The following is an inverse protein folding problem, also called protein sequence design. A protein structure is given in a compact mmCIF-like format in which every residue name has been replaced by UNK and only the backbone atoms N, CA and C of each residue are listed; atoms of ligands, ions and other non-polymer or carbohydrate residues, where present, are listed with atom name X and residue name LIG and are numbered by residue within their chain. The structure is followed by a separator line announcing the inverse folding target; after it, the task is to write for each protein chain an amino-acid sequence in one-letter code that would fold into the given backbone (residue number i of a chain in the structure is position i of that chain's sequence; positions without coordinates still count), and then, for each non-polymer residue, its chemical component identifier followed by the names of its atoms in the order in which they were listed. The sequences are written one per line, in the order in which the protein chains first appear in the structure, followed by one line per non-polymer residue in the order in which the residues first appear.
data_IF_023490638549
#
_entry.id   IF_023490638549
#
_cell.length_a   1.000
_cell.length_b   1.000
_cell.length_c   1.000
_cell.angle_alpha   90.00
_cell.angle_beta   90.00
_cell.angle_gamma   90.00
#
_symmetry.space_group_name_H-M   'P 1'
#
loop_
_entity.id
_entity.type
_entity.pdbx_description
1 polymer ?
#
# COMPACT_ATOMS: atom_id res chain seq x y z
N UNK A 1 3.02 35.02 42.96
CA UNK A 1 1.85 34.77 43.48
C UNK A 1 0.96 34.06 42.78
N UNK A 2 0.39 33.15 43.70
CA UNK A 2 -0.59 32.73 44.07
C UNK A 2 -1.72 32.08 43.44
N UNK A 3 -2.17 31.28 43.51
CA UNK A 3 -2.67 30.04 44.69
C UNK A 3 -3.51 29.07 44.08
N UNK A 4 -3.41 27.88 44.47
CA UNK A 4 -3.85 27.17 45.05
C UNK A 4 -5.36 26.85 45.46
N UNK A 5 -5.79 25.17 45.18
CA UNK A 5 -6.92 24.65 46.65
C UNK A 5 -7.80 24.43 45.16
N UNK A 6 -8.68 23.43 44.99
CA UNK A 6 -8.93 22.08 46.39
C UNK A 6 -9.95 21.42 45.96
N UNK A 7 -9.31 20.32 45.78
CA UNK A 7 -9.83 19.07 47.12
C UNK A 7 -10.81 18.75 47.43
N UNK A 8 -12.11 17.61 46.50
CA UNK A 8 -13.08 17.30 46.71
C UNK A 8 -13.04 15.81 46.66
N UNK A 9 -13.13 15.28 47.98
CA UNK A 9 -13.20 14.04 48.09
C UNK A 9 -15.00 13.90 48.72
N UNK A 10 -15.29 12.30 48.41
CA UNK A 10 -16.76 11.91 48.74
C UNK A 10 -16.75 10.27 48.10
N UNK A 11 -16.30 9.72 48.71
CA UNK A 11 -17.11 8.86 49.93
C UNK A 11 -18.02 8.23 49.30
N UNK A 12 -18.23 6.88 49.32
CA UNK A 12 -18.69 5.35 49.75
C UNK A 12 -20.39 5.11 49.98
N UNK A 13 -20.39 4.00 50.04
CA UNK A 13 -21.37 3.16 50.21
C UNK A 13 -22.04 2.18 49.04
N UNK A 14 -22.23 1.10 48.80
CA UNK A 14 -22.21 -0.15 49.87
C UNK A 14 -22.99 -1.53 48.90
N UNK A 15 -22.48 -2.49 49.49
CA UNK A 15 -22.95 -3.88 49.20
C UNK A 15 -24.67 -4.13 48.67
N UNK A 16 -24.91 -5.01 48.27
CA UNK A 16 -25.67 -5.63 47.80
C UNK A 16 -25.63 -6.77 47.38
N UNK A 17 -25.23 -7.88 48.08
CA UNK A 17 -24.83 -9.02 47.69
C UNK A 17 -26.35 -9.89 47.42
N UNK A 18 -27.21 -10.05 46.11
CA UNK A 18 -28.23 -11.48 46.13
C UNK A 18 -27.99 -12.29 45.30
N UNK A 19 -27.82 -13.63 45.97
CA UNK A 19 -27.82 -14.82 45.72
C UNK A 19 -29.22 -15.33 44.93
N UNK A 20 -29.01 -16.05 43.78
CA UNK A 20 -29.88 -17.23 43.44
C UNK A 20 -30.29 -17.18 41.67
N UNK A 21 -30.23 -17.83 40.93
CA UNK A 21 -30.47 -19.53 41.09
C UNK A 21 -30.10 -20.38 39.71
N UNK A 22 -29.51 -21.86 40.11
CA UNK A 22 -29.11 -22.45 38.78
C UNK A 22 -30.41 -22.55 37.65
N UNK A 23 -30.00 -22.60 36.63
CA UNK A 23 -31.10 -23.50 35.87
C UNK A 23 -29.91 -23.47 34.78
N UNK A 24 -29.60 -24.61 35.19
CA UNK A 24 -28.53 -25.55 33.48
C UNK A 24 -29.37 -25.62 32.58
N UNK A 25 -28.88 -25.44 31.66
CA UNK A 25 -29.80 -26.02 29.58
C UNK A 25 -28.51 -26.29 29.35
N UNK A 26 -28.35 -27.37 29.31
CA UNK A 26 -27.43 -28.61 28.80
C UNK A 26 -27.50 -28.16 27.26
N UNK A 27 -27.27 -27.58 26.23
CA UNK A 27 -27.86 -27.96 24.95
C UNK A 27 -26.19 -28.34 24.56
N UNK A 28 -26.30 -29.48 23.16
CA UNK A 28 -25.50 -29.87 23.16
C UNK A 28 -24.54 -29.02 21.57
N UNK A 29 -23.25 -28.64 21.85
CA UNK A 29 -22.66 -27.72 21.42
C UNK A 29 -22.52 -28.33 19.71
N UNK A 30 -23.24 -27.92 19.13
CA UNK A 30 -23.14 -28.65 17.80
C UNK A 30 -21.53 -27.96 17.42
N UNK A 31 -20.76 -28.26 17.02
CA UNK A 31 -18.87 -27.78 16.69
C UNK A 31 -19.53 -27.22 15.20
N UNK A 32 -18.97 -26.41 15.54
CA UNK A 32 -18.37 -25.46 14.69
C UNK A 32 -17.27 -25.58 14.31
N UNK A 33 -16.50 -26.52 13.04
CA UNK A 33 -15.17 -26.43 12.93
C UNK A 33 -15.31 -24.98 12.17
N UNK A 34 -14.22 -24.48 12.98
CA UNK A 34 -13.82 -23.29 12.64
C UNK A 34 -12.66 -23.55 12.16
N UNK A 35 -12.65 -23.45 10.35
CA UNK A 35 -12.01 -23.39 9.52
C UNK A 35 -10.37 -22.75 9.87
N UNK A 36 -9.35 -23.11 9.81
CA UNK A 36 -7.99 -21.90 10.03
C UNK A 36 -8.53 -20.96 8.71
N UNK A 37 -9.04 -19.95 8.82
CA UNK A 37 -9.12 -19.33 7.51
C UNK A 37 -7.46 -18.50 7.43
N UNK A 38 -6.95 -19.88 6.40
CA UNK A 38 -5.73 -19.72 6.00
C UNK A 38 -5.26 -18.73 5.09
N UNK A 39 -5.14 -17.77 5.36
CA UNK A 39 -4.16 -16.71 4.82
C UNK A 39 -3.34 -17.37 3.99
N UNK A 40 -4.95 -17.63 2.62
CA UNK A 40 -3.49 -17.83 1.44
C UNK A 40 -2.50 -17.19 0.98
N UNK A 41 -1.22 -17.32 1.61
CA UNK A 41 -0.19 -16.52 0.46
C UNK A 41 -0.01 -16.56 -0.69
N UNK A 42 -1.10 -15.90 -1.85
CA UNK A 42 -0.70 -16.21 -3.20
C UNK A 42 0.70 -15.92 -3.41
N UNK A 43 1.24 -16.95 -3.48
CA UNK A 43 2.64 -17.43 -3.91
C UNK A 43 2.81 -16.76 -5.72
N UNK A 44 1.89 -15.16 -6.39
CA UNK A 44 2.00 -15.00 -7.29
C UNK A 44 3.34 -14.46 -7.73
N UNK A 45 3.86 -14.98 -8.70
CA UNK A 45 5.16 -14.48 -9.36
C UNK A 45 5.58 -13.68 -9.25
N UNK A 46 7.22 -12.78 -8.78
CA UNK A 46 7.28 -11.37 -8.88
C UNK A 46 6.83 -10.52 -10.34
N UNK A 47 7.12 -11.72 -11.14
CA UNK A 47 6.62 -11.05 -12.86
C UNK A 47 5.23 -10.83 -12.36
N UNK A 48 4.19 -11.59 -12.26
CA UNK A 48 2.63 -11.40 -12.03
C UNK A 48 2.47 -9.89 -11.29
N UNK A 49 3.26 -10.10 -10.50
CA UNK A 49 3.35 -9.11 -8.73
C UNK A 49 3.36 -8.02 -10.02
N UNK A 50 4.63 -7.92 -10.87
CA UNK A 50 5.02 -6.80 -11.20
C UNK A 50 4.05 -6.59 -12.67
N UNK A 51 3.15 -6.86 -13.28
CA UNK A 51 2.46 -6.75 -14.05
C UNK A 51 1.18 -5.84 -13.66
N UNK A 52 0.95 -6.68 -12.39
CA UNK A 52 -0.64 -5.63 -11.39
C UNK A 52 -0.27 -4.57 -10.99
N UNK A 53 0.97 -4.00 -10.33
CA UNK A 53 1.53 -2.99 -10.36
C UNK A 53 1.66 -2.03 -11.14
N UNK A 54 2.17 -2.37 -12.56
CA UNK A 54 2.18 -1.48 -13.49
C UNK A 54 0.85 -1.41 -14.23
N UNK A 55 -0.09 -1.82 -13.81
CA UNK A 55 -1.55 -2.07 -14.42
C UNK A 55 -2.13 -0.89 -13.62
N UNK A 56 -2.50 -1.56 -12.40
CA UNK A 56 -3.26 -0.54 -11.53
C UNK A 56 -2.45 0.61 -10.73
N UNK A 57 -1.23 0.92 -10.94
CA UNK A 57 -0.46 2.07 -9.97
C UNK A 57 0.23 3.08 -11.37
N UNK A 58 0.60 2.10 -12.26
CA UNK A 58 1.85 3.14 -12.87
C UNK A 58 1.16 3.59 -14.30
N UNK A 59 0.14 2.68 -14.94
CA UNK A 59 -0.99 2.95 -16.19
C UNK A 59 -1.57 4.06 -15.26
N UNK A 60 -2.36 4.28 -14.26
CA UNK A 60 -3.09 5.41 -13.79
C UNK A 60 -2.43 6.72 -14.70
N UNK A 61 -1.69 6.76 -14.66
CA UNK A 61 -0.48 8.04 -14.97
C UNK A 61 -0.01 7.39 -16.26
N UNK A 62 0.97 6.86 -16.52
CA UNK A 62 1.37 7.14 -17.63
C UNK A 62 0.96 6.30 -18.85
N UNK A 63 -0.11 5.27 -18.59
CA UNK A 63 -1.03 4.98 -19.43
C UNK A 63 -0.43 3.37 -19.84
N UNK A 64 -1.10 2.15 -20.60
CA UNK A 64 -0.91 1.09 -20.63
C UNK A 64 0.01 0.52 -21.25
N UNK A 65 0.69 2.19 -22.56
CA UNK A 65 1.51 1.87 -23.42
C UNK A 65 2.64 2.88 -23.16
N UNK A 66 3.04 3.24 -21.76
CA UNK A 66 3.73 3.81 -21.21
C UNK A 66 4.03 5.43 -21.67
N UNK A 67 3.00 5.78 -22.63
CA UNK A 67 3.04 7.24 -23.11
C UNK A 67 2.51 8.38 -22.14
N UNK A 68 2.95 8.47 -21.24
CA UNK A 68 2.42 9.42 -20.57
C UNK A 68 0.92 10.23 -20.21
N UNK A 69 -0.21 9.19 -21.07
CA UNK A 69 -1.31 9.78 -21.29
C UNK A 69 -2.75 8.78 -20.36
N UNK A 70 -2.36 8.28 -19.08
CA UNK A 70 -2.79 7.56 -18.58
C UNK A 70 -4.00 8.55 -18.19
N UNK A 71 -5.56 8.18 -17.64
CA UNK A 71 -6.60 8.62 -17.35
C UNK A 71 -6.47 9.65 -16.27
N UNK A 72 -5.40 10.13 -15.18
CA UNK A 72 -4.72 10.88 -14.54
C UNK A 72 -4.44 12.11 -15.69
N UNK A 73 -3.19 11.90 -16.34
CA UNK A 73 -2.34 12.27 -16.69
C UNK A 73 -3.28 13.55 -17.75
N UNK A 74 -4.48 13.73 -17.46
CA UNK A 74 -4.83 15.36 -18.31
C UNK A 74 -5.05 16.18 -17.37
N UNK A 75 -4.43 16.03 -15.27
CA UNK A 75 -5.07 17.10 -15.03
C UNK A 75 -3.76 17.45 -14.57
N UNK A 76 -2.51 16.27 -14.36
CA UNK A 76 -1.08 16.72 -14.12
C UNK A 76 -0.50 18.09 -14.91
N UNK A 77 -0.12 18.76 -14.12
CA UNK A 77 1.68 19.81 -14.58
C UNK A 77 2.72 19.43 -13.98
N UNK A 78 3.85 18.83 -14.18
CA UNK A 78 3.92 18.20 -15.83
C UNK A 78 3.37 17.31 -15.91
N UNK A 79 3.13 16.48 -17.33
CA UNK A 79 2.91 15.76 -17.90
C UNK A 79 3.68 14.44 -17.30
N UNK A 80 3.05 13.34 -16.94
CA UNK A 80 4.02 12.18 -17.13
C UNK A 80 4.80 12.13 -18.34
N UNK A 81 6.02 11.59 -17.70
CA UNK A 81 6.95 10.86 -18.42
C UNK A 81 6.34 10.17 -19.55
N UNK A 82 6.80 10.18 -20.88
CA UNK A 82 6.54 9.42 -22.38
C UNK A 82 7.94 8.35 -21.95
N UNK A 83 7.06 6.97 -21.19
CA UNK A 83 8.48 6.25 -21.20
C UNK A 83 8.59 5.22 -22.58
N UNK A 84 7.45 5.06 -23.72
CA UNK A 84 7.93 4.80 -24.57
C UNK A 84 8.55 5.46 -25.23
N UNK A 85 9.31 6.88 -25.42
CA UNK A 85 10.46 7.50 -26.36
C UNK A 85 11.76 6.76 -26.33
N UNK A 86 12.28 6.15 -27.22
CA UNK A 86 13.71 5.86 -27.69
C UNK A 86 14.72 6.78 -27.30
N UNK A 87 14.55 7.97 -27.39
CA UNK A 87 15.21 8.67 -27.16
C UNK A 87 15.63 8.60 -25.05
N UNK A 88 14.54 9.19 -24.82
CA UNK A 88 14.55 8.68 -23.16
C UNK A 88 15.08 7.91 -22.48
N UNK A 89 14.67 6.62 -23.07
CA UNK A 89 15.25 4.83 -23.15
C UNK A 89 16.58 4.80 -22.61
N UNK A 90 17.13 5.65 -24.08
CA UNK A 90 18.91 6.11 -24.18
C UNK A 90 19.64 6.41 -22.81
N UNK A 91 18.97 7.26 -22.23
CA UNK A 91 19.66 8.87 -21.78
C UNK A 91 19.04 8.12 -20.14
N UNK A 92 18.50 7.59 -19.82
CA UNK A 92 17.93 6.58 -18.92
C UNK A 92 18.65 5.42 -18.30
N UNK A 93 19.31 4.95 -16.83
CA UNK A 93 19.97 3.66 -16.49
C UNK A 93 18.78 3.11 -15.88
N UNK A 94 18.95 1.50 -15.61
CA UNK A 94 18.41 1.03 -14.93
C UNK A 94 18.00 1.51 -13.49
N UNK A 95 19.19 1.56 -12.61
CA UNK A 95 19.85 2.14 -11.70
C UNK A 95 18.33 3.52 -11.22
N UNK A 96 18.80 4.66 -12.52
CA UNK A 96 17.55 6.05 -11.90
C UNK A 96 16.42 5.26 -12.28
N UNK A 97 15.99 4.06 -13.37
CA UNK A 97 13.91 4.11 -13.26
C UNK A 97 13.59 3.68 -11.94
N UNK A 98 14.61 2.55 -11.00
CA UNK A 98 14.59 1.67 -9.89
C UNK A 98 14.59 2.73 -8.86
N UNK A 99 15.33 4.17 -8.82
CA UNK A 99 15.22 4.64 -8.47
C UNK A 99 14.23 5.84 -8.22
N UNK A 100 13.29 6.02 -9.30
CA UNK A 100 12.05 6.39 -9.24
C UNK A 100 10.80 6.10 -9.27
N UNK A 101 11.30 4.44 -9.20
CA UNK A 101 9.78 3.75 -9.03
C UNK A 101 9.77 3.92 -7.22
N UNK A 102 11.17 3.54 -6.34
CA UNK A 102 11.21 3.50 -5.31
C UNK A 102 10.56 4.92 -4.39
N UNK A 103 11.33 6.08 -4.75
CA UNK A 103 11.32 7.07 -4.52
C UNK A 103 10.68 8.31 -5.01
N UNK A 104 9.72 7.91 -6.00
CA UNK A 104 8.95 8.57 -6.60
C UNK A 104 9.83 9.65 -7.16
N UNK A 105 8.74 10.82 -8.34
CA UNK A 105 9.73 11.70 -9.15
C UNK A 105 10.41 12.61 -8.31
N UNK A 106 10.63 12.67 -7.19
CA UNK A 106 11.61 13.63 -6.26
C UNK A 106 12.85 12.95 -5.77
N UNK A 107 12.59 12.00 -5.91
CA UNK A 107 13.82 10.97 -5.85
C UNK A 107 15.04 11.30 -6.97
N UNK A 108 14.69 11.58 -7.96
CA UNK A 108 15.30 11.53 -9.46
C UNK A 108 15.44 13.58 -9.95
N UNK A 109 14.98 14.11 -9.07
CA UNK A 109 14.80 15.67 -9.29
C UNK A 109 13.63 15.77 -10.24
N UNK A 110 12.96 14.55 -10.36
CA UNK A 110 11.58 15.55 -10.76
C UNK A 110 10.36 15.81 -10.74
N UNK A 111 9.18 15.81 -10.99
CA UNK A 111 7.59 16.19 -10.09
C UNK A 111 7.82 15.59 -8.92
N UNK A 112 7.02 16.09 -8.11
CA UNK A 112 6.67 15.72 -6.59
C UNK A 112 5.28 14.35 -7.09
N UNK A 113 4.59 15.11 -8.37
CA UNK A 113 3.12 14.23 -8.75
C UNK A 113 3.24 12.61 -9.26
N UNK A 114 4.57 12.55 -9.04
CA UNK A 114 4.87 11.16 -8.81
C UNK A 114 5.57 10.09 -8.09
N UNK A 115 4.37 9.60 -6.96
CA UNK A 115 4.44 8.90 -6.17
C UNK A 115 5.84 7.84 -5.77
N UNK A 116 6.19 7.51 -4.92
CA UNK A 116 6.74 6.85 -4.15
C UNK A 116 6.21 5.43 -3.83
N UNK A 117 7.01 4.35 -4.00
CA UNK A 117 6.40 2.47 -3.79
C UNK A 117 7.47 2.61 -2.60
N UNK A 118 7.53 2.70 -1.02
CA UNK A 118 8.68 1.64 -0.61
C UNK A 118 7.98 0.42 -0.03
N UNK A 119 6.64 0.07 -0.84
CA UNK A 119 6.47 -0.78 0.02
C UNK A 119 7.13 -2.28 -1.66
N UNK A 120 7.86 -1.57 -2.31
CA UNK A 120 8.71 -2.62 -3.16
C UNK A 120 10.20 -2.39 -3.07
N UNK A 121 10.19 -1.58 -1.71
CA UNK A 121 11.80 -1.58 -1.16
C UNK A 121 12.34 -3.35 -0.91
N UNK A 122 11.77 -4.01 -0.38
CA UNK A 122 12.09 -5.36 0.38
C UNK A 122 11.89 -6.48 -1.14
N UNK A 123 11.07 -6.25 -2.16
CA UNK A 123 11.20 -6.57 -3.14
C UNK A 123 11.93 -6.73 -4.31
N UNK A 124 12.95 -7.18 -4.59
CA UNK A 124 13.90 -6.56 -5.24
C UNK A 124 13.54 -7.37 -6.45
N UNK A 125 12.64 -8.57 -6.66
CA UNK A 125 12.44 -9.27 -7.79
C UNK A 125 11.38 -8.79 -8.75
N UNK A 126 10.42 -8.43 -7.83
CA UNK A 126 9.66 -7.26 -8.46
C UNK A 126 9.73 -6.26 -8.84
N UNK A 127 10.87 -5.29 -8.49
CA UNK A 127 11.48 -4.15 -8.61
C UNK A 127 12.47 -4.58 -10.42
N UNK A 128 12.85 -5.47 -10.22
CA UNK A 128 13.51 -5.59 -11.64
C UNK A 128 12.13 -6.20 -12.72
N UNK A 129 11.23 -6.79 -12.15
CA UNK A 129 10.38 -7.09 -13.32
C UNK A 129 9.71 -5.86 -13.82
N UNK A 130 9.89 -4.74 -12.94
CA UNK A 130 8.91 -3.23 -13.06
C UNK A 130 9.88 -2.85 -14.01
N UNK A 131 11.57 -2.87 -13.73
CA UNK A 131 12.33 -2.12 -14.66
C UNK A 131 12.08 -2.61 -15.90
N UNK A 132 11.87 -3.83 -16.29
CA UNK A 132 11.70 -5.18 -17.37
C UNK A 132 10.66 -4.41 -18.18
N UNK A 133 9.69 -3.93 -17.27
CA UNK A 133 8.32 -3.82 -18.16
C UNK A 133 8.25 -2.26 -18.67
N UNK A 134 9.14 -1.09 -17.97
CA UNK A 134 9.36 -0.24 -18.68
C UNK A 134 10.26 0.01 -19.87
N UNK A 135 11.53 -0.76 -19.78
CA UNK A 135 11.85 -1.09 -20.91
C UNK A 135 11.50 -1.56 -21.79
N UNK A 136 10.44 -2.13 -21.64
CA UNK A 136 9.49 -2.87 -22.65
C UNK A 136 8.63 -1.79 -23.87
N UNK A 137 8.46 -1.08 -22.84
CA UNK A 137 7.51 -0.11 -23.65
C UNK A 137 8.33 0.67 -24.68
N UNK A 138 9.68 0.62 -24.85
CA UNK A 138 10.48 1.18 -25.89
C UNK A 138 10.51 0.80 -27.49
N UNK A 139 9.16 -0.38 -27.63
CA UNK A 139 9.17 -1.20 -29.11
C UNK A 139 8.98 -0.03 -30.24
#
# INVERSE_FOLDING_TARGET
MASITELGRGAVVASVVLAAALLACDEPAKGTKSSPSGTAVSTTSPTEDAKSIAQNRCAMCHGEGGRGDGPQARTLTPKPRDLSSKEWQRSVSDAQIRTAILQGGSGVGKSVLMPSNPDLADKPAVLDALVKIVRGYAQ
#
